data_IF_848580034397
#
_entry.id   IF_848580034397
#
_cell.length_a   1.000
_cell.length_b   1.000
_cell.length_c   1.000
_cell.angle_alpha   90.00
_cell.angle_beta   90.00
_cell.angle_gamma   90.00
#
_symmetry.space_group_name_H-M   'P 1'
#
loop_
_entity.id
_entity.type
_entity.pdbx_description
1 polymer ?
#
# COMPACT_ATOMS: atom_id res chain seq x y z
N UNK A 1 1.50 -0.44 14.21
CA UNK A 1 1.05 -0.93 12.33
C UNK A 1 2.60 -0.53 11.90
N UNK A 2 3.32 -1.27 11.78
CA UNK A 2 4.63 -0.72 11.35
C UNK A 2 5.03 -0.90 9.86
N UNK A 3 4.39 -2.26 9.55
CA UNK A 3 4.74 -2.79 8.16
C UNK A 3 3.71 -1.40 6.99
N UNK A 4 2.49 -1.34 7.39
CA UNK A 4 1.93 -0.63 6.43
C UNK A 4 2.87 0.85 6.64
N UNK A 5 2.89 1.40 7.74
CA UNK A 5 4.02 2.95 7.96
C UNK A 5 5.09 2.18 6.70
N UNK A 6 5.92 1.50 7.73
CA UNK A 6 7.29 1.45 6.25
C UNK A 6 7.04 0.88 5.06
N UNK A 7 5.93 0.43 4.22
CA UNK A 7 5.44 0.57 2.82
C UNK A 7 5.10 1.62 2.47
N UNK A 8 4.31 2.48 3.43
CA UNK A 8 4.34 3.96 2.65
C UNK A 8 5.14 4.53 2.76
N UNK A 9 6.36 4.58 3.85
CA UNK A 9 7.42 5.18 3.28
C UNK A 9 8.43 4.96 2.32
N UNK A 10 8.64 3.87 1.70
CA UNK A 10 9.25 3.41 0.78
C UNK A 10 8.05 3.28 -0.61
N UNK A 11 6.96 3.71 -0.86
CA UNK A 11 6.05 4.01 -1.66
C UNK A 11 6.62 5.59 -1.81
N UNK A 12 6.84 6.26 -1.03
CA UNK A 12 7.01 7.63 -1.18
C UNK A 12 8.09 8.38 -1.36
N UNK A 13 9.48 7.37 -0.40
CA UNK A 13 11.01 7.29 -1.35
C UNK A 13 10.71 6.90 -2.78
N UNK A 14 10.46 6.11 -3.24
CA UNK A 14 10.67 5.81 -4.56
C UNK A 14 9.50 6.25 -5.72
N UNK A 15 8.40 7.51 -5.30
CA UNK A 15 7.47 7.84 -6.20
C UNK A 15 6.12 7.55 -6.85
N UNK A 16 6.37 6.09 -5.77
CA UNK A 16 4.80 5.47 -6.34
C UNK A 16 3.51 5.95 -6.30
N UNK A 17 3.45 7.25 -5.75
CA UNK A 17 2.20 7.78 -5.25
C UNK A 17 1.00 6.58 -4.21
N UNK A 18 -0.14 7.00 -4.46
CA UNK A 18 -1.72 6.06 -4.65
C UNK A 18 -1.92 5.07 -4.83
N UNK A 19 -2.78 4.23 -4.76
CA UNK A 19 -3.81 3.75 -5.32
C UNK A 19 -4.87 4.54 -6.25
N UNK A 20 -5.38 4.64 -7.41
CA UNK A 20 -6.39 4.89 -8.33
C UNK A 20 -7.46 4.10 -8.44
N UNK A 21 -7.03 2.50 -7.70
CA UNK A 21 -7.67 1.07 -8.56
C UNK A 21 -7.66 0.74 -10.22
N UNK A 22 -6.69 1.51 -10.78
CA UNK A 22 -6.87 0.47 -12.53
C UNK A 22 -6.36 -0.31 -12.12
N UNK A 23 -5.17 -1.15 -11.06
CA UNK A 23 -4.85 -1.99 -11.55
C UNK A 23 -3.55 -2.89 -12.34
N UNK A 24 -3.05 -1.94 -12.87
CA UNK A 24 -2.35 -1.60 -13.82
C UNK A 24 -0.86 -2.48 -13.41
N UNK A 25 -0.93 -2.54 -11.47
CA UNK A 25 0.52 -2.81 -11.23
C UNK A 25 0.05 -4.27 -10.75
N UNK A 26 -1.29 -5.16 -10.79
CA UNK A 26 -0.79 -6.61 -11.02
C UNK A 26 -0.76 -7.04 -11.99
N UNK A 27 -1.46 -6.08 -13.27
CA UNK A 27 -1.45 -6.52 -14.46
C UNK A 27 0.23 -6.80 -14.93
N UNK A 28 1.02 -6.23 -15.05
CA UNK A 28 2.76 -5.97 -14.50
C UNK A 28 3.61 -6.84 -13.86
N UNK A 29 2.63 -6.91 -12.71
CA UNK A 29 3.95 -7.56 -11.79
C UNK A 29 4.38 -8.88 -12.67
N UNK A 30 5.96 -9.16 -12.55
CA UNK A 30 6.82 -10.83 -13.24
C UNK A 30 6.13 -11.51 -11.62
N UNK A 31 5.93 -11.44 -10.68
CA UNK A 31 5.44 -11.71 -9.52
C UNK A 31 4.45 -12.38 -8.96
N UNK A 32 3.40 -12.57 -9.99
CA UNK A 32 2.12 -12.16 -10.00
C UNK A 32 1.35 -11.58 -8.23
N UNK A 33 2.07 -10.56 -7.67
CA UNK A 33 1.72 -10.18 -6.62
C UNK A 33 0.10 -9.51 -6.70
N UNK A 34 -0.64 -9.94 -6.11
CA UNK A 34 -1.98 -9.47 -6.60
C UNK A 34 -2.55 -7.88 -5.73
N UNK A 35 -3.29 -7.37 -6.44
CA UNK A 35 -3.64 -5.69 -5.81
C UNK A 35 -3.95 -5.87 -4.57
N UNK A 36 -4.89 -6.91 -3.88
CA UNK A 36 -5.01 -7.28 -2.32
C UNK A 36 -3.93 -6.99 -1.38
N UNK A 37 -2.74 -6.73 -1.86
CA UNK A 37 -2.04 -6.38 -1.41
C UNK A 37 -1.87 -5.14 -0.51
N UNK A 38 -2.21 -4.27 -1.54
CA UNK A 38 -2.57 -2.51 -1.39
C UNK A 38 -3.51 -2.38 -1.12
N UNK A 39 -4.69 -2.99 -1.31
CA UNK A 39 -5.60 -3.01 -0.27
C UNK A 39 -5.71 -3.52 1.25
N UNK A 40 -4.69 -4.27 1.55
CA UNK A 40 -4.40 -4.63 3.04
C UNK A 40 -3.55 -3.74 3.47
N UNK A 41 -2.91 -2.93 2.84
CA UNK A 41 -2.13 -1.93 3.02
C UNK A 41 -3.19 -0.93 3.50
N UNK A 42 -4.03 -0.39 2.81
CA UNK A 42 -4.64 1.12 3.00
C UNK A 42 -5.90 0.64 3.78
N UNK A 43 -6.06 -0.86 4.30
CA UNK A 43 -6.72 -0.39 5.15
C UNK A 43 -6.03 -1.01 6.48
N UNK A 44 -4.84 -1.62 6.67
CA UNK A 44 -4.10 -1.48 8.36
C UNK A 44 -3.19 0.45 8.40
N UNK A 45 -3.06 1.04 7.34
CA UNK A 45 -2.94 2.26 7.38
C UNK A 45 -4.04 2.94 7.62
N UNK A 46 -5.38 3.24 7.13
CA UNK A 46 -6.19 3.85 7.74
C UNK A 46 -6.44 3.48 9.23
N UNK A 47 -6.37 2.15 9.22
CA UNK A 47 -6.70 2.02 10.93
C UNK A 47 -5.98 2.23 11.76
N UNK A 48 -4.31 2.84 11.20
CA UNK A 48 -3.39 3.11 12.44
C UNK A 48 -3.88 4.69 12.56
N UNK A 49 -4.32 5.43 11.23
CA UNK A 49 -4.56 7.06 11.66
C UNK A 49 -5.74 6.69 12.41
N UNK A 50 -6.57 6.10 12.62
CA UNK A 50 -8.22 6.19 13.17
C UNK A 50 -7.76 5.57 14.65
N UNK A 51 -6.18 4.75 14.95
CA UNK A 51 -6.81 4.01 16.32
C UNK A 51 -5.21 4.92 17.14
N UNK A 52 -4.61 6.24 16.40
CA UNK A 52 -3.87 6.66 17.05
C UNK A 52 -2.50 6.05 17.12
N UNK A 53 -2.05 5.09 16.42
CA UNK A 53 -1.15 3.98 16.41
C UNK A 53 0.00 4.26 15.18
N UNK A 54 -0.51 5.47 14.27
CA UNK A 54 0.30 5.69 13.13
C UNK A 54 1.39 7.09 13.81
#
# INVERSE_FOLDING_TARGET
KERAQAMVAQMDAEGFGYCTNTAECEAVCPKGISISNIARLNREYLRGILSGEL
#
